data_IF_619705147796
#
_entry.id   IF_619705147796
#
_cell.length_a   1.000
_cell.length_b   1.000
_cell.length_c   1.000
_cell.angle_alpha   90.00
_cell.angle_beta   90.00
_cell.angle_gamma   90.00
#
_symmetry.space_group_name_H-M   'P 1'
#
loop_
_entity.id
_entity.type
_entity.pdbx_description
1 polymer ?
#
# COMPACT_ATOMS: atom_id res chain seq x y z
N UNK A 1 -20.15 3.21 20.89
CA UNK A 1 -20.06 1.82 20.73
C UNK A 1 -19.69 1.12 19.30
N UNK A 2 -21.05 1.41 18.94
CA UNK A 2 -20.86 0.79 17.42
C UNK A 2 -19.75 1.38 16.00
N UNK A 3 -19.43 2.57 16.10
CA UNK A 3 -18.26 2.93 15.77
C UNK A 3 -16.77 2.56 15.93
N UNK A 4 -16.82 2.86 17.30
CA UNK A 4 -15.69 2.61 17.97
C UNK A 4 -15.36 0.68 17.64
N UNK A 5 -16.07 0.32 17.50
CA UNK A 5 -16.07 -1.70 17.50
C UNK A 5 -15.63 -1.34 16.37
N UNK A 6 -16.39 -0.91 14.95
CA UNK A 6 -16.13 -1.32 13.78
C UNK A 6 -14.09 -0.48 13.50
N UNK A 7 -14.11 0.11 14.44
CA UNK A 7 -12.49 0.75 13.64
C UNK A 7 -11.87 -0.34 14.92
N UNK A 8 -12.06 -0.63 15.79
CA UNK A 8 -11.21 -2.00 16.84
C UNK A 8 -10.88 -3.13 15.39
N UNK A 9 -12.09 -3.59 15.46
CA UNK A 9 -12.67 -4.51 13.86
C UNK A 9 -11.60 -4.04 12.53
N UNK A 10 -11.51 -3.02 12.18
CA UNK A 10 -10.68 -3.04 11.09
C UNK A 10 -9.41 -2.97 11.28
N UNK A 11 -8.94 -2.28 12.90
CA UNK A 11 -7.56 -2.43 13.29
C UNK A 11 -7.48 -3.76 13.41
N UNK A 12 -7.68 -4.82 14.05
CA UNK A 12 -7.66 -6.28 14.09
C UNK A 12 -7.43 -7.01 12.86
N UNK A 13 -8.50 -6.44 11.92
CA UNK A 13 -8.36 -7.46 10.01
C UNK A 13 -7.08 -6.61 9.77
N UNK A 14 -6.56 -5.07 9.94
CA UNK A 14 -5.04 -4.93 9.54
C UNK A 14 -3.99 -5.79 10.51
N UNK A 15 -4.29 -6.02 11.74
CA UNK A 15 -3.21 -7.08 12.31
C UNK A 15 -3.22 -8.27 12.46
N UNK A 16 -4.04 -9.10 11.67
CA UNK A 16 -4.28 -10.47 11.70
C UNK A 16 -3.77 -10.65 9.99
N UNK A 17 -3.81 -9.34 9.05
CA UNK A 17 -3.50 -9.52 7.29
C UNK A 17 -1.37 -9.56 7.05
N UNK A 18 -1.34 -9.86 8.33
CA UNK A 18 0.54 -9.74 8.72
C UNK A 18 1.17 -10.85 8.02
N UNK A 19 1.01 -12.50 8.33
CA UNK A 19 1.02 -13.32 8.29
C UNK A 19 1.00 -13.89 6.41
N UNK A 20 0.70 -13.28 5.71
CA UNK A 20 0.52 -13.39 4.04
C UNK A 20 1.37 -13.55 3.27
N UNK A 21 1.99 -12.30 4.03
CA UNK A 21 3.87 -11.94 3.34
C UNK A 21 4.86 -12.47 4.21
N UNK A 22 4.66 -13.70 5.41
CA UNK A 22 5.73 -14.20 5.78
C UNK A 22 6.84 -14.95 5.03
N UNK A 23 6.48 -14.97 3.66
CA UNK A 23 8.11 -15.41 3.13
C UNK A 23 8.98 -14.46 2.69
N UNK A 24 8.58 -12.99 2.94
CA UNK A 24 9.75 -12.84 2.57
C UNK A 24 10.50 -12.18 4.36
N UNK A 25 10.35 -12.82 5.42
CA UNK A 25 10.79 -12.60 6.46
C UNK A 25 12.29 -13.24 6.42
N UNK A 26 12.54 -14.00 5.66
CA UNK A 26 13.99 -14.98 5.86
C UNK A 26 14.56 -13.44 5.25
N UNK A 27 14.57 -13.11 4.73
CA UNK A 27 15.70 -12.09 4.09
C UNK A 27 16.27 -10.78 5.06
N UNK A 28 14.81 -10.51 6.31
CA UNK A 28 15.48 -9.96 7.46
C UNK A 28 16.14 -10.23 8.36
N UNK A 29 15.88 -11.81 8.41
CA UNK A 29 16.77 -12.62 9.35
C UNK A 29 17.83 -13.10 8.98
N UNK A 30 18.36 -13.57 7.60
CA UNK A 30 19.73 -13.25 7.00
C UNK A 30 20.87 -12.38 6.93
N UNK A 31 20.12 -10.98 6.98
CA UNK A 31 20.95 -10.38 7.29
C UNK A 31 21.26 -10.03 8.77
N UNK A 32 21.06 -10.44 9.58
CA UNK A 32 21.45 -10.59 11.06
C UNK A 32 22.61 -11.54 11.22
N UNK A 33 22.80 -12.41 10.22
CA UNK A 33 24.13 -13.38 10.34
C UNK A 33 25.38 -13.84 9.76
N UNK A 34 25.05 -12.68 8.44
CA UNK A 34 26.01 -12.93 7.76
C UNK A 34 27.41 -11.32 8.27
N UNK A 35 28.92 -12.19 8.72
CA UNK A 35 29.70 -11.02 9.62
C UNK A 35 30.80 -10.31 7.94
N UNK A 36 29.69 -9.65 7.49
CA UNK A 36 30.33 -8.49 6.38
C UNK A 36 29.85 -6.98 6.57
N UNK A 37 30.60 -5.89 7.05
CA UNK A 37 30.72 -4.84 7.31
C UNK A 37 28.99 -4.20 7.67
N UNK A 38 29.29 -4.10 9.10
CA UNK A 38 27.86 -3.60 9.38
C UNK A 38 27.10 -2.69 8.97
N UNK A 39 27.73 -1.83 8.13
CA UNK A 39 27.17 -0.44 7.43
C UNK A 39 26.06 -1.57 6.23
N UNK A 40 26.27 -2.54 6.11
CA UNK A 40 25.78 -2.85 4.82
C UNK A 40 24.03 -3.34 5.10
N UNK A 41 24.39 -4.43 6.46
CA UNK A 41 22.99 -4.60 6.97
C UNK A 41 22.06 -3.44 7.53
N UNK A 42 22.69 -2.41 8.05
CA UNK A 42 21.75 -1.18 8.43
C UNK A 42 20.97 -0.58 7.26
N UNK A 43 21.79 -0.41 6.28
CA UNK A 43 21.50 0.02 4.69
C UNK A 43 20.36 -0.87 4.63
N UNK A 44 20.09 -2.27 4.10
CA UNK A 44 19.06 -3.01 3.95
C UNK A 44 17.84 -3.26 4.38
N UNK A 45 18.39 -3.15 5.97
CA UNK A 45 17.05 -2.90 6.95
C UNK A 45 16.35 -1.40 6.88
N UNK A 46 16.95 -0.35 6.22
CA UNK A 46 16.54 1.13 6.45
C UNK A 46 15.75 1.09 4.72
N UNK A 47 16.28 0.44 3.98
CA UNK A 47 15.41 0.36 2.55
C UNK A 47 14.18 -0.58 2.86
N UNK A 48 14.29 -1.59 3.65
CA UNK A 48 12.93 -2.86 4.05
C UNK A 48 12.01 -1.71 4.48
N UNK A 49 12.25 -0.98 5.81
CA UNK A 49 11.27 -0.13 5.84
C UNK A 49 10.78 0.84 5.67
N UNK A 50 11.61 1.45 5.06
CA UNK A 50 11.19 3.08 4.17
C UNK A 50 10.27 2.25 3.13
N UNK A 51 10.39 1.27 2.20
CA UNK A 51 9.29 0.84 0.99
C UNK A 51 8.15 0.26 1.59
N UNK A 52 8.44 -0.59 2.87
CA UNK A 52 7.32 -0.87 3.43
C UNK A 52 6.14 0.30 3.70
N UNK A 53 6.56 1.05 4.61
CA UNK A 53 5.91 2.53 4.87
C UNK A 53 5.66 3.37 4.23
N UNK A 54 6.13 3.58 3.11
CA UNK A 54 5.87 4.34 1.90
C UNK A 54 5.05 3.78 1.03
N UNK A 55 4.43 2.44 1.16
CA UNK A 55 3.55 1.68 0.47
C UNK A 55 2.15 1.54 1.28
N UNK A 56 2.44 1.50 2.77
CA UNK A 56 1.72 1.19 3.68
C UNK A 56 0.61 2.78 3.66
N UNK A 57 1.99 3.91 3.74
CA UNK A 57 0.94 5.25 3.52
C UNK A 57 0.10 5.29 2.16
N UNK A 58 0.51 5.04 0.96
CA UNK A 58 -0.01 5.41 -0.08
C UNK A 58 -1.21 4.21 -0.05
N UNK A 59 -1.23 3.38 0.24
CA UNK A 59 -2.24 2.51 0.12
C UNK A 59 -3.78 3.08 1.60
N UNK A 60 -3.36 3.42 2.42
CA UNK A 60 -4.18 4.01 3.45
C UNK A 60 -4.43 5.48 2.51
N UNK A 61 -4.01 6.30 1.79
CA UNK A 61 -4.03 7.13 0.88
C UNK A 61 -5.36 7.24 -0.54
N UNK A 62 -4.93 6.11 -0.80
CA UNK A 62 -5.76 5.62 -1.88
C UNK A 62 -6.90 5.02 -1.76
N UNK A 63 -6.67 4.06 -0.58
CA UNK A 63 -8.59 3.85 -0.08
C UNK A 63 -9.27 4.63 0.13
N UNK A 64 -9.27 5.86 1.36
CA UNK A 64 -9.80 6.65 2.25
C UNK A 64 -10.80 7.73 0.34
N UNK A 65 -9.45 7.74 -0.65
CA UNK A 65 -9.83 8.82 -1.74
C UNK A 65 -10.98 7.93 -2.39
N UNK A 66 -10.72 6.32 -2.74
CA UNK A 66 -11.38 5.73 -4.09
C UNK A 66 -12.79 5.52 -3.22
N UNK A 67 -13.19 5.14 -1.62
CA UNK A 67 -13.98 4.83 -0.67
C UNK A 67 -15.06 6.19 -0.90
N UNK A 68 -14.49 7.26 -0.75
CA UNK A 68 -15.30 8.40 -0.87
C UNK A 68 -16.16 8.39 -1.94
N UNK A 69 -14.71 8.72 -3.51
CA UNK A 69 -15.49 8.67 -4.74
C UNK A 69 -16.34 8.07 -5.47
N UNK A 70 -16.66 6.50 -4.79
CA UNK A 70 -17.25 5.39 -4.87
C UNK A 70 -18.48 5.76 -4.07
N UNK A 71 -18.35 6.16 -2.80
CA UNK A 71 -19.71 6.35 -2.03
C UNK A 71 -20.27 7.55 -2.88
N UNK A 72 -20.00 8.38 -3.18
CA UNK A 72 -20.61 9.85 -3.97
C UNK A 72 -21.36 9.54 -5.01
N UNK A 73 -20.82 8.14 -6.41
CA UNK A 73 -21.12 7.90 -7.10
C UNK A 73 -22.41 7.27 -7.03
N UNK A 74 -22.51 6.09 -6.28
CA UNK A 74 -23.73 5.13 -5.69
C UNK A 74 -24.63 6.18 -5.26
N UNK A 75 -24.08 7.29 -4.73
CA UNK A 75 -25.44 7.97 -4.13
C UNK A 75 -26.02 9.04 -5.46
N UNK A 76 -25.12 9.53 -6.28
CA UNK A 76 -25.59 10.06 -7.65
C UNK A 76 -25.95 9.37 -8.46
N UNK A 77 -25.82 7.93 -8.09
CA UNK A 77 -27.00 7.00 -9.36
C UNK A 77 -28.19 6.90 -8.40
N UNK A 78 -28.36 6.40 -7.59
CA UNK A 78 -29.38 6.24 -6.52
C UNK A 78 -30.92 7.41 -6.61
N UNK A 79 -30.27 8.83 -6.93
CA UNK A 79 -30.79 9.56 -7.26
C UNK A 79 -31.35 9.95 -8.34
N UNK A 80 -30.72 9.69 -9.53
CA UNK A 80 -30.70 9.92 -10.62
C UNK A 80 -29.93 8.59 -11.50
N UNK A 81 -30.75 7.28 -12.09
CA UNK A 81 -30.73 6.49 -12.25
C UNK A 81 -30.87 6.45 -13.96
N UNK A 82 -31.38 7.06 -14.34
CA UNK A 82 -31.14 7.29 -16.40
C UNK A 82 -29.56 7.78 -16.30
N UNK A 83 -28.76 8.59 -15.73
CA UNK A 83 -27.69 9.07 -16.18
C UNK A 83 -26.14 7.90 -14.97
N UNK A 84 -26.66 6.51 -14.86
CA UNK A 84 -26.08 5.52 -14.28
C UNK A 84 -24.79 5.25 -15.08
N UNK A 85 -24.78 5.14 -16.09
CA UNK A 85 -23.49 4.90 -17.25
C UNK A 85 -22.62 5.76 -17.33
N UNK A 86 -22.78 6.73 -17.24
CA UNK A 86 -22.04 8.32 -17.58
C UNK A 86 -21.40 8.73 -16.19
N UNK A 87 -22.02 8.39 -15.14
CA UNK A 87 -21.76 8.19 -13.75
C UNK A 87 -20.57 7.53 -13.29
N UNK A 88 -21.02 6.19 -13.66
CA UNK A 88 -19.81 4.97 -13.74
C UNK A 88 -18.46 5.43 -14.80
N UNK A 89 -18.83 5.58 -15.67
CA UNK A 89 -17.33 5.67 -16.56
C UNK A 89 -16.37 7.06 -16.10
N UNK A 90 -17.00 8.09 -15.44
CA UNK A 90 -16.38 9.27 -14.29
C UNK A 90 -15.58 8.69 -13.27
N UNK A 91 -16.86 8.23 -12.38
CA UNK A 91 -16.17 7.08 -11.40
C UNK A 91 -14.77 6.17 -11.64
N UNK A 92 -15.16 5.52 -13.03
CA UNK A 92 -13.63 4.99 -13.30
C UNK A 92 -12.44 5.77 -13.58
N UNK A 93 -12.77 6.68 -14.29
CA UNK A 93 -11.80 7.51 -14.48
C UNK A 93 -10.78 8.13 -13.40
N UNK A 94 -11.54 8.44 -12.68
CA UNK A 94 -11.37 8.94 -11.41
C UNK A 94 -10.33 7.91 -10.10
N UNK A 95 -11.02 6.83 -10.07
CA UNK A 95 -10.22 5.54 -9.76
C UNK A 95 -8.64 5.29 -10.13
N UNK A 96 -8.97 5.32 -11.38
CA UNK A 96 -7.74 5.16 -11.73
C UNK A 96 -6.93 6.16 -12.04
N UNK A 97 -6.93 7.06 -11.83
CA UNK A 97 -6.15 8.39 -11.18
C UNK A 97 -5.63 8.03 -9.82
N UNK A 98 -6.63 8.07 -8.97
CA UNK A 98 -6.00 7.51 -7.77
C UNK A 98 -5.19 6.10 -7.80
N UNK A 99 -5.43 4.99 -8.43
CA UNK A 99 -4.21 4.16 -8.70
C UNK A 99 -3.49 4.30 -9.18
N UNK A 100 -3.11 5.14 -10.30
CA UNK A 100 -1.89 5.59 -10.77
C UNK A 100 -1.05 6.04 -9.68
N UNK A 101 -1.43 6.99 -8.56
CA UNK A 101 -0.52 7.03 -7.39
C UNK A 101 0.04 6.16 -6.54
N UNK A 102 -0.73 5.07 -6.55
CA UNK A 102 -0.36 3.58 -5.29
C UNK A 102 0.60 2.94 -6.78
N UNK A 103 0.28 3.07 -7.68
CA UNK A 103 1.63 2.54 -8.67
C UNK A 103 2.69 3.04 -8.85
N UNK A 104 2.68 4.47 -8.99
CA UNK A 104 4.38 4.61 -8.82
C UNK A 104 4.65 4.86 -6.99
N UNK A 105 4.13 4.43 -6.23
CA UNK A 105 4.26 3.86 -4.60
C UNK A 105 5.07 2.71 -4.86
N UNK A 106 4.15 1.82 -5.25
CA UNK A 106 4.77 0.37 -5.35
C UNK A 106 5.78 0.09 -6.38
N UNK A 107 6.13 0.71 -7.58
CA UNK A 107 7.34 0.99 -8.46
C UNK A 107 8.50 1.11 -7.81
N UNK A 108 8.51 2.68 -6.88
CA UNK A 108 9.63 3.05 -6.22
C UNK A 108 10.29 1.69 -5.29
N UNK A 109 9.21 1.21 -4.69
CA UNK A 109 9.79 0.26 -3.47
C UNK A 109 9.75 -1.13 -4.53
N UNK A 110 9.65 -1.58 -5.30
CA UNK A 110 10.13 -2.47 -6.04
C UNK A 110 11.59 -2.24 -6.47
N UNK A 111 11.58 -1.06 -7.14
CA UNK A 111 12.80 -0.49 -7.65
C UNK A 111 13.82 -0.42 -6.35
N UNK A 112 13.79 -0.11 -5.40
CA UNK A 112 14.19 -0.03 -4.10
C UNK A 112 14.68 -1.46 -3.67
N UNK A 113 13.76 -2.47 -3.41
CA UNK A 113 14.04 -3.70 -3.07
C UNK A 113 14.78 -5.05 -4.30
N UNK A 114 14.53 -4.48 -5.74
CA UNK A 114 14.70 -5.47 -6.29
C UNK A 114 16.13 -5.35 -7.40
N UNK A 115 16.08 -3.87 -7.73
CA UNK A 115 16.69 -3.36 -8.95
C UNK A 115 18.01 -2.27 -8.52
N UNK A 116 17.63 -1.76 -7.06
CA UNK A 116 18.69 -1.20 -6.18
C UNK A 116 19.15 -1.88 -5.64
N UNK A 117 20.61 -2.90 -5.71
CA UNK A 117 21.40 -3.31 -5.06
C UNK A 117 22.78 -2.64 -4.67
N UNK A 118 22.63 -2.22 -2.95
CA UNK A 118 23.51 -1.07 -2.56
C UNK A 118 25.01 -2.47 -2.32
N UNK A 119 24.85 -3.64 -2.29
CA UNK A 119 26.24 -3.96 -2.37
C UNK A 119 26.71 -4.27 -3.75
N UNK A 120 26.59 -3.95 -5.01
CA UNK A 120 27.67 -3.58 -5.76
C UNK A 120 28.04 -2.46 -6.08
N UNK A 121 28.15 -1.42 -5.21
CA UNK A 121 28.46 -0.12 -5.69
C UNK A 121 29.46 -0.09 -4.73
N UNK A 122 30.45 -0.10 -3.57
CA UNK A 122 31.44 0.03 -2.80
C UNK A 122 32.49 -1.39 -2.93
#
# INVERSE_FOLDING_TARGET
MRKSLAMLLVAAVTLTASPVFAEGTEAVAAAATSGGNSNRVWLVVAIAIASAFGMAIAAVGAGLAQSNAIKSAVESIARNPSASSKIFTTMLIGIAMIESLAIYALVIALILLFVWNPVKLL
#
